data_IF_361856289656
#
_entry.id   IF_361856289656
#
_cell.length_a   1.000
_cell.length_b   1.000
_cell.length_c   1.000
_cell.angle_alpha   90.00
_cell.angle_beta   90.00
_cell.angle_gamma   90.00
#
_symmetry.space_group_name_H-M   'P 1'
#
loop_
_entity.id
_entity.type
_entity.pdbx_description
1 polymer ?
#
# COMPACT_ATOMS: atom_id res chain seq x y z
N UNK A 1 -11.00 31.68 -15.29
CA UNK A 1 -11.75 31.05 -14.02
C UNK A 1 -12.47 29.98 -13.79
N UNK A 2 -12.82 29.44 -14.16
CA UNK A 2 -12.96 27.32 -14.44
C UNK A 2 -11.68 26.85 -13.66
N UNK A 3 -10.68 27.10 -14.79
CA UNK A 3 -9.27 26.07 -15.14
C UNK A 3 -8.63 26.13 -13.81
N UNK A 4 -8.82 27.75 -13.71
CA UNK A 4 -8.22 28.25 -12.23
C UNK A 4 -8.20 27.78 -10.50
N UNK A 5 -9.87 27.86 -10.64
CA UNK A 5 -10.40 26.68 -9.25
C UNK A 5 -10.51 25.10 -9.60
N UNK A 6 -10.04 24.67 -10.59
CA UNK A 6 -9.63 23.14 -10.70
C UNK A 6 -8.04 22.78 -10.19
N UNK A 7 -7.15 23.53 -10.58
CA UNK A 7 -6.05 23.89 -10.19
C UNK A 7 -5.36 24.30 -8.44
N UNK A 8 -5.96 24.63 -8.00
CA UNK A 8 -6.43 25.23 -6.38
C UNK A 8 -6.90 23.76 -5.79
N UNK A 9 -8.34 23.13 -6.36
CA UNK A 9 -8.74 22.27 -5.69
C UNK A 9 -7.76 20.63 -6.57
N UNK A 10 -7.33 20.92 -6.68
CA UNK A 10 -6.19 19.74 -7.48
C UNK A 10 -5.07 19.98 -6.48
N UNK A 11 -4.51 20.91 -6.09
CA UNK A 11 -3.54 20.98 -5.08
C UNK A 11 -4.26 20.66 -3.78
N UNK A 12 -5.21 21.33 -3.22
CA UNK A 12 -5.97 20.96 -2.07
C UNK A 12 -6.09 19.50 -1.66
N UNK A 13 -6.79 18.40 -3.28
CA UNK A 13 -6.61 17.46 -3.34
C UNK A 13 -5.48 16.28 -3.06
N UNK A 14 -4.48 16.66 -3.70
CA UNK A 14 -3.43 16.12 -3.77
C UNK A 14 -2.33 16.58 -1.97
N UNK A 15 -2.73 17.45 -1.56
CA UNK A 15 -2.97 18.07 0.17
C UNK A 15 -3.25 16.84 0.73
N UNK A 16 -4.68 16.69 0.44
CA UNK A 16 -5.75 16.11 1.35
C UNK A 16 -5.19 14.41 1.55
N UNK A 17 -4.70 14.10 0.31
CA UNK A 17 -4.12 12.89 0.20
C UNK A 17 -2.98 12.53 0.88
N UNK A 18 -2.16 13.30 1.33
CA UNK A 18 -0.80 13.63 1.74
C UNK A 18 -0.82 13.40 3.15
N UNK A 19 -2.26 14.13 3.86
CA UNK A 19 -2.40 14.40 5.29
C UNK A 19 -3.51 13.39 5.76
N UNK A 20 -3.52 12.33 5.06
CA UNK A 20 -4.84 11.51 5.16
C UNK A 20 -5.12 10.67 6.63
N UNK A 21 -3.19 10.82 7.47
CA UNK A 21 -3.05 10.09 8.55
C UNK A 21 -3.54 11.50 9.46
N UNK A 22 -3.85 12.48 9.35
CA UNK A 22 -4.33 13.28 10.58
C UNK A 22 -5.78 12.78 10.57
N UNK A 23 -5.83 12.88 12.41
CA UNK A 23 -7.37 13.07 12.70
C UNK A 23 -8.45 13.70 12.04
N UNK A 24 -9.86 12.99 11.59
CA UNK A 24 -10.41 13.54 10.36
C UNK A 24 -10.97 15.19 10.64
N UNK A 25 -11.14 15.87 11.86
CA UNK A 25 -11.66 16.94 12.46
C UNK A 25 -10.39 18.04 12.16
N UNK A 26 -8.67 17.84 12.10
CA UNK A 26 -8.35 18.12 11.66
C UNK A 26 -7.57 18.52 10.44
N UNK A 27 -7.69 17.15 9.79
CA UNK A 27 -7.68 17.22 8.21
C UNK A 27 -8.63 18.30 7.31
N UNK A 28 -10.04 18.26 8.08
CA UNK A 28 -11.22 19.24 7.73
C UNK A 28 -10.22 20.78 8.11
N UNK A 29 -10.35 20.91 9.17
CA UNK A 29 -9.39 22.77 9.07
C UNK A 29 -8.10 22.86 8.27
N UNK A 30 -6.94 21.83 8.56
CA UNK A 30 -6.09 22.41 7.33
C UNK A 30 -6.74 22.55 6.18
N UNK A 31 -7.75 21.27 5.92
CA UNK A 31 -8.04 21.90 4.06
C UNK A 31 -8.79 22.92 3.75
N UNK A 32 -9.51 23.45 5.58
CA UNK A 32 -10.21 24.74 4.80
C UNK A 32 -9.57 25.98 5.02
N UNK A 33 -8.40 25.83 5.88
CA UNK A 33 -7.56 27.07 6.16
C UNK A 33 -6.88 27.24 4.63
N UNK A 34 -5.90 25.82 3.90
CA UNK A 34 -5.34 26.03 2.76
C UNK A 34 -5.83 26.55 1.69
N UNK A 35 -7.01 26.17 1.94
CA UNK A 35 -8.63 26.22 1.06
C UNK A 35 -8.54 27.84 0.48
N UNK A 36 -8.79 28.66 1.84
CA UNK A 36 -8.98 29.99 2.14
C UNK A 36 -7.79 30.81 1.50
N UNK A 37 -6.73 30.59 2.15
CA UNK A 37 -5.13 31.70 1.80
C UNK A 37 -5.05 31.42 0.31
N UNK A 38 -5.42 30.22 -0.16
CA UNK A 38 -4.54 29.98 -1.66
C UNK A 38 -5.82 30.72 -2.21
N UNK A 39 -7.17 31.19 -1.81
CA UNK A 39 -8.56 32.16 -2.78
C UNK A 39 -8.05 33.56 -2.66
N UNK A 40 -7.71 33.72 -1.20
CA UNK A 40 -7.10 35.01 -1.16
C UNK A 40 -5.99 35.61 -1.92
N UNK A 41 -4.86 34.75 -2.08
CA UNK A 41 -3.73 34.70 -2.28
C UNK A 41 -4.10 34.89 -3.88
N UNK A 42 -4.61 34.05 -4.41
CA UNK A 42 -5.09 34.12 -6.02
C UNK A 42 -6.11 35.35 -6.29
N UNK A 43 -6.63 36.28 -5.27
CA UNK A 43 -7.85 37.26 -5.97
C UNK A 43 -6.00 38.19 -5.95
N UNK A 44 -5.34 38.33 -4.88
CA UNK A 44 -4.13 39.31 -4.62
C UNK A 44 -3.07 39.40 -6.00
N UNK A 45 -2.79 38.22 -6.45
CA UNK A 45 -1.55 37.54 -7.36
C UNK A 45 -1.58 37.08 -8.08
N UNK A 46 -3.44 36.27 -8.34
CA UNK A 46 -3.15 35.54 -9.14
C UNK A 46 -3.07 34.30 -8.94
N UNK A 47 -4.13 33.19 -9.66
CA UNK A 47 -3.75 31.98 -9.36
C UNK A 47 -2.13 31.17 -9.58
N UNK A 48 -1.69 31.50 -10.19
CA UNK A 48 -0.46 31.01 -10.63
C UNK A 48 1.39 31.26 -9.82
N UNK A 49 0.67 32.78 -9.49
CA UNK A 49 1.73 33.11 -8.66
C UNK A 49 1.41 32.65 -7.20
N UNK A 50 -0.28 32.40 -6.99
CA UNK A 50 -0.51 32.35 -5.30
C UNK A 50 0.13 30.47 -5.37
N UNK A 51 0.07 29.52 -6.38
CA UNK A 51 0.56 27.93 -6.27
C UNK A 51 1.60 28.28 -6.44
N UNK A 52 2.55 29.08 -7.05
CA UNK A 52 3.93 29.05 -6.89
C UNK A 52 4.64 29.41 -5.51
N UNK A 53 4.08 30.15 -4.89
CA UNK A 53 4.30 31.37 -3.18
C UNK A 53 4.30 29.70 -2.38
N UNK A 54 2.90 28.96 -2.86
CA UNK A 54 2.89 27.95 -1.69
C UNK A 54 3.66 26.47 -1.85
N UNK A 55 4.12 26.72 -3.28
CA UNK A 55 5.26 25.26 -3.65
C UNK A 55 4.46 23.88 -3.61
N UNK A 56 5.74 22.93 -3.30
CA UNK A 56 5.37 21.79 -2.78
C UNK A 56 4.54 21.45 -1.77
N UNK A 57 3.37 20.84 -2.32
CA UNK A 57 2.25 20.28 -1.27
C UNK A 57 2.89 19.06 -0.51
N UNK A 58 3.37 18.50 -0.97
CA UNK A 58 4.16 17.64 -0.23
C UNK A 58 4.97 18.36 0.89
N UNK A 59 6.06 19.53 0.65
CA UNK A 59 6.53 20.35 2.12
C UNK A 59 5.49 20.71 2.90
N UNK A 60 4.37 21.24 2.41
CA UNK A 60 3.54 21.52 3.08
C UNK A 60 2.51 20.57 4.14
N UNK A 61 2.43 19.37 3.90
CA UNK A 61 1.83 18.40 4.13
C UNK A 61 2.91 18.07 5.07
N UNK A 62 4.07 17.69 5.01
CA UNK A 62 5.05 17.25 5.69
C UNK A 62 5.34 18.42 7.12
N UNK A 63 5.34 19.39 7.12
CA UNK A 63 5.22 20.98 8.07
C UNK A 63 3.61 20.21 8.88
N UNK A 64 2.56 20.21 8.58
CA UNK A 64 1.80 19.57 9.05
C UNK A 64 1.90 18.71 10.19
N UNK A 65 2.37 17.39 9.67
CA UNK A 65 2.27 16.65 10.11
C UNK A 65 3.45 16.45 11.25
N UNK A 66 3.92 17.22 10.61
CA UNK A 66 5.38 17.50 11.81
C UNK A 66 4.94 18.20 12.76
N UNK A 67 4.43 19.12 12.76
CA UNK A 67 3.35 19.63 13.86
C UNK A 67 2.83 19.04 15.00
N UNK A 68 2.13 17.93 14.32
CA UNK A 68 1.25 16.95 14.95
C UNK A 68 1.51 16.19 15.60
N UNK A 69 2.75 15.11 15.17
CA UNK A 69 2.91 14.03 15.06
C UNK A 69 5.13 13.93 15.82
N UNK A 70 5.80 14.92 15.12
CA UNK A 70 6.98 14.79 15.65
C UNK A 70 7.54 14.52 14.60
N UNK A 71 9.02 14.62 14.37
CA UNK A 71 10.09 14.14 13.29
C UNK A 71 10.11 12.66 13.71
N UNK A 72 9.74 11.57 12.56
CA UNK A 72 10.44 10.72 13.07
C UNK A 72 9.56 9.60 11.25
N UNK A 73 10.25 8.55 11.20
CA UNK A 73 9.93 7.74 10.13
C UNK A 73 8.01 7.43 9.83
N UNK A 74 7.60 7.76 9.30
CA UNK A 74 6.23 7.76 9.42
C UNK A 74 5.78 6.78 7.73
N UNK A 75 5.16 5.49 8.01
CA UNK A 75 4.69 4.69 6.72
C UNK A 75 3.49 5.55 6.26
N UNK A 76 3.27 5.62 4.86
CA UNK A 76 2.77 6.01 4.20
C UNK A 76 1.47 4.66 3.86
N UNK A 77 0.13 5.38 4.10
CA UNK A 77 -1.21 4.82 3.92
C UNK A 77 -1.05 4.09 2.02
N UNK A 78 -0.26 4.88 1.31
CA UNK A 78 0.19 4.65 -0.05
C UNK A 78 0.79 3.34 -0.21
N UNK A 79 1.97 3.07 0.58
CA UNK A 79 2.75 1.55 1.22
C UNK A 79 2.00 0.93 1.53
N UNK A 80 0.96 0.97 2.57
CA UNK A 80 0.40 -0.27 2.61
C UNK A 80 -0.52 -0.62 1.65
N UNK A 81 -1.19 0.27 0.65
CA UNK A 81 -2.18 -0.01 -0.39
C UNK A 81 -1.13 -1.05 -1.53
N UNK A 82 0.17 -0.61 -1.26
CA UNK A 82 0.95 -1.37 -2.75
C UNK A 82 1.34 -2.70 -1.63
N UNK A 83 1.68 -2.93 -0.09
CA UNK A 83 1.71 -3.87 0.20
C UNK A 83 0.50 -4.59 -0.01
N UNK A 84 -0.77 -3.86 0.08
CA UNK A 84 -2.03 -4.77 0.11
C UNK A 84 -1.77 -5.26 -1.19
N UNK A 85 -1.84 -4.76 -2.61
CA UNK A 85 -2.22 -5.21 -3.45
C UNK A 85 -1.04 -6.43 -4.16
N UNK A 86 0.42 -5.31 -4.42
CA UNK A 86 1.84 -6.36 -4.30
C UNK A 86 1.76 -7.71 -3.82
N UNK A 87 2.46 -7.76 -2.94
CA UNK A 87 2.36 -8.98 -1.65
C UNK A 87 1.82 -9.94 -2.31
N UNK A 88 0.41 -10.27 -2.26
CA UNK A 88 -0.68 -11.17 -2.65
C UNK A 88 -0.04 -11.71 -4.25
N UNK A 89 -0.05 -10.24 -4.86
CA UNK A 89 0.02 -10.58 -6.73
C UNK A 89 1.49 -11.67 -6.76
N UNK A 90 2.42 -10.72 -5.79
CA UNK A 90 4.10 -11.75 -5.80
C UNK A 90 3.81 -13.12 -5.37
N UNK A 91 2.92 -13.44 -4.38
CA UNK A 91 3.27 -14.84 -3.81
C UNK A 91 2.25 -15.79 -4.47
N UNK A 92 1.19 -15.15 -5.02
CA UNK A 92 0.43 -16.39 -5.58
C UNK A 92 1.34 -16.24 -7.09
N UNK A 93 2.21 -15.44 -7.89
CA UNK A 93 3.29 -15.72 -8.50
C UNK A 93 4.07 -16.73 -8.48
N UNK A 94 4.85 -16.52 -7.62
CA UNK A 94 6.12 -17.86 -7.18
C UNK A 94 5.24 -18.70 -6.34
N UNK A 95 4.26 -19.16 -6.14
CA UNK A 95 3.69 -20.10 -5.91
C UNK A 95 3.25 -20.95 -7.13
N UNK A 96 2.56 -19.89 -8.01
CA UNK A 96 2.02 -20.69 -9.20
C UNK A 96 2.99 -21.21 -9.67
N UNK A 97 4.10 -20.58 -9.95
CA UNK A 97 4.98 -20.94 -10.89
C UNK A 97 5.76 -21.81 -10.62
N UNK A 98 6.02 -22.12 -9.43
CA UNK A 98 6.49 -23.30 -8.90
C UNK A 98 5.77 -24.49 -8.85
N UNK A 99 4.13 -24.22 -8.73
CA UNK A 99 3.27 -25.54 -9.12
C UNK A 99 3.43 -25.63 -10.54
N UNK A 100 3.93 -24.77 -11.37
CA UNK A 100 4.11 -25.10 -12.99
C UNK A 100 5.06 -25.67 -13.22
N UNK A 101 6.30 -25.39 -12.60
CA UNK A 101 7.59 -26.38 -12.51
C UNK A 101 7.51 -27.77 -12.09
N UNK A 102 6.77 -27.74 -11.12
CA UNK A 102 6.57 -29.00 -10.68
C UNK A 102 5.93 -29.98 -11.96
N UNK A 103 4.62 -29.45 -12.17
CA UNK A 103 3.87 -29.76 -13.61
C UNK A 103 4.89 -30.53 -15.23
N UNK A 104 5.48 -29.14 -14.98
CA UNK A 104 6.54 -29.76 -15.89
C UNK A 104 7.57 -30.62 -16.10
N UNK A 105 8.16 -30.51 -15.04
CA UNK A 105 9.22 -31.83 -14.27
C UNK A 105 8.75 -33.28 -14.90
N UNK A 106 7.11 -32.92 -14.44
CA UNK A 106 6.64 -34.55 -14.58
C UNK A 106 6.02 -34.83 -15.84
N UNK A 107 5.80 -34.01 -17.06
CA UNK A 107 5.50 -34.11 -17.74
C UNK A 107 7.02 -34.48 -18.64
N UNK A 108 7.88 -33.69 -18.52
CA UNK A 108 9.67 -33.76 -19.03
C UNK A 108 9.92 -35.63 -18.65
N UNK A 109 9.75 -35.75 -17.55
CA UNK A 109 9.89 -37.22 -17.30
C UNK A 109 9.50 -38.13 -17.78
N UNK A 110 8.28 -37.92 -18.11
CA UNK A 110 7.06 -38.51 -18.77
C UNK A 110 5.81 -38.37 -19.49
N UNK A 111 6.06 -37.95 -20.75
CA UNK A 111 5.41 -36.94 -21.76
C UNK A 111 3.98 -37.63 -21.68
N UNK A 112 3.69 -39.11 -21.30
CA UNK A 112 2.13 -39.62 -21.35
C UNK A 112 2.00 -39.95 -20.02
N UNK A 113 2.80 -39.31 -19.09
CA UNK A 113 2.41 -39.80 -17.30
C UNK A 113 0.52 -40.13 -16.77
N UNK A 114 0.64 -41.16 -16.16
CA UNK A 114 -0.82 -41.44 -16.02
C UNK A 114 -1.27 -41.22 -14.95
N UNK A 115 -1.71 -40.69 -14.15
CA UNK A 115 -2.04 -41.21 -12.29
C UNK A 115 -2.16 -39.34 -11.66
N UNK A 116 -2.36 -39.79 -10.65
CA UNK A 116 -1.87 -38.53 -9.22
C UNK A 116 -1.01 -38.55 -8.47
N UNK A 117 -0.36 -36.48 -9.19
CA UNK A 117 0.64 -36.71 -8.30
C UNK A 117 0.32 -35.45 -7.69
N UNK A 118 0.57 -35.08 -6.69
CA UNK A 118 0.20 -34.31 -4.92
C UNK A 118 1.20 -33.59 -5.02
N UNK A 119 1.78 -32.03 -5.72
CA UNK A 119 2.47 -30.84 -5.06
C UNK A 119 1.81 -30.68 -3.62
N UNK A 120 2.60 -30.25 -2.13
CA UNK A 120 1.96 -30.15 -1.01
C UNK A 120 2.63 -28.57 -0.81
N UNK A 121 3.17 -27.98 -1.42
CA UNK A 121 3.09 -26.24 -1.80
C UNK A 121 3.85 -25.74 -0.24
N UNK A 122 3.37 -25.15 -0.02
CA UNK A 122 4.17 -24.40 1.22
C UNK A 122 3.13 -24.96 2.36
N UNK A 123 3.68 -25.76 3.34
CA UNK A 123 2.33 -26.02 4.80
C UNK A 123 2.07 -24.83 5.14
N UNK A 124 0.77 -24.86 5.49
CA UNK A 124 0.53 -24.05 5.87
C UNK A 124 0.14 -22.67 5.88
N UNK A 125 0.62 -22.16 4.23
CA UNK A 125 0.35 -21.06 3.07
C UNK A 125 -0.47 -21.72 2.15
N UNK A 126 -1.06 -22.41 1.83
CA UNK A 126 -1.25 -22.81 0.92
C UNK A 126 -2.21 -24.64 1.03
N UNK A 127 -3.19 -25.00 0.08
CA UNK A 127 -3.06 -25.77 0.18
C UNK A 127 -2.44 -27.02 -1.07
N UNK A 128 -2.57 -27.90 -0.52
CA UNK A 128 -1.96 -28.84 -1.95
C UNK A 128 -2.64 -29.01 -3.19
N UNK A 129 -1.46 -28.53 -4.08
CA UNK A 129 -2.47 -29.24 -5.50
C UNK A 129 -2.25 -30.61 -5.99
N UNK A 130 -3.35 -30.99 -6.29
CA UNK A 130 -3.66 -32.49 -6.98
C UNK A 130 -3.91 -32.42 -8.49
N UNK A 131 -2.20 -32.80 -9.33
CA UNK A 131 -2.19 -32.99 -10.69
C UNK A 131 -2.82 -34.75 -10.91
N UNK A 132 -3.90 -34.55 -12.13
CA UNK A 132 -4.35 -35.52 -12.54
C UNK A 132 -4.24 -35.33 -13.81
N UNK A 133 -3.07 -36.78 -14.37
CA UNK A 133 -2.30 -36.83 -15.52
C UNK A 133 -3.77 -37.38 -16.61
N UNK A 134 -4.02 -37.74 -17.27
CA UNK A 134 -4.29 -38.67 -18.52
C UNK A 134 -3.30 -38.70 -19.46
N UNK A 135 -3.15 -39.60 -20.19
CA UNK A 135 -1.82 -39.16 -21.62
C UNK A 135 -1.17 -37.91 -21.78
N UNK A 136 -0.59 -37.72 -20.44
CA UNK A 136 -0.14 -36.08 -20.61
C UNK A 136 -0.96 -35.19 -20.60
N UNK A 137 -2.12 -35.11 -20.93
CA UNK A 137 -3.03 -34.54 -20.16
C UNK A 137 -3.04 -33.74 -19.21
N UNK A 138 -2.91 -32.72 -17.81
CA UNK A 138 -2.87 -32.55 -16.76
C UNK A 138 -4.13 -31.55 -16.42
N UNK A 139 -5.05 -32.62 -15.48
CA UNK A 139 -5.67 -31.42 -14.60
C UNK A 139 -5.75 -30.86 -13.26
N UNK A 140 -5.67 -30.16 -12.59
CA UNK A 140 -5.21 -29.70 -10.96
C UNK A 140 -6.25 -28.90 -10.06
N UNK A 141 -6.31 -29.83 -9.17
CA UNK A 141 -7.63 -29.34 -8.34
C UNK A 141 -6.95 -28.98 -6.94
N UNK A 142 -7.18 -27.99 -6.15
CA UNK A 142 -6.46 -27.18 -4.94
C UNK A 142 -5.49 -25.75 -5.12
N UNK A 143 -4.53 -25.67 -4.27
CA UNK A 143 -3.49 -24.70 -4.57
C UNK A 143 -4.32 -23.72 -3.63
N UNK A 144 -5.52 -23.48 -2.83
CA UNK A 144 -6.17 -22.05 -2.26
C UNK A 144 -5.30 -21.83 -1.33
N UNK A 145 -5.84 -20.22 -0.64
CA UNK A 145 -5.19 -19.98 0.33
C UNK A 145 -5.86 -20.55 1.41
N UNK A 146 -4.90 -20.56 2.41
CA UNK A 146 -5.03 -20.94 4.37
C UNK A 146 -5.57 -19.87 4.70
N UNK A 147 -6.79 -20.44 5.65
CA UNK A 147 -7.30 -18.71 6.53
C UNK A 147 -5.59 -18.57 7.34
N UNK A 148 -4.71 -18.77 7.51
CA UNK A 148 -3.67 -18.44 7.76
C UNK A 148 -2.52 -17.38 7.18
N UNK A 149 -2.76 -17.54 5.98
CA UNK A 149 -2.66 -16.85 4.81
C UNK A 149 -3.06 -15.10 4.74
N UNK A 150 -4.20 -15.13 4.91
CA UNK A 150 -5.34 -14.19 4.64
C UNK A 150 -4.66 -13.42 6.46
N UNK A 151 -4.57 -14.34 7.23
CA UNK A 151 -4.23 -13.49 8.60
C UNK A 151 -2.88 -12.79 8.57
N UNK A 152 -1.68 -13.66 8.15
CA UNK A 152 -0.62 -12.59 7.23
C UNK A 152 -0.54 -11.95 6.86
N UNK A 153 -1.34 -12.05 5.79
CA UNK A 153 -1.41 -10.73 4.65
C UNK A 153 -2.56 -9.42 5.35
N UNK A 154 -3.24 -9.74 6.51
CA UNK A 154 -3.48 -8.58 6.97
C UNK A 154 -2.99 -8.24 7.95
N UNK A 155 -2.23 -8.96 8.49
CA UNK A 155 -0.66 -9.00 9.31
C UNK A 155 0.44 -7.71 8.95
N UNK A 156 0.42 -7.83 7.74
CA UNK A 156 1.38 -7.29 6.81
C UNK A 156 0.74 -5.60 6.67
N UNK A 157 -0.12 -5.78 6.16
CA UNK A 157 -1.27 -4.55 5.57
C UNK A 157 -1.28 -3.70 6.85
N UNK A 158 -1.24 -4.17 8.17
CA UNK A 158 -1.67 -3.05 9.93
C UNK A 158 -0.58 -3.17 9.96
N UNK A 159 0.39 -4.18 9.63
CA UNK A 159 2.15 -3.56 9.84
C UNK A 159 2.55 -2.33 9.32
N UNK A 160 2.42 -2.64 8.03
CA UNK A 160 2.90 -1.45 7.32
C UNK A 160 2.16 -0.51 7.50
N UNK A 161 0.84 -0.16 7.75
CA UNK A 161 0.24 1.05 7.79
C UNK A 161 0.32 1.45 9.50
N UNK A 162 0.18 0.87 10.67
CA UNK A 162 0.30 1.10 11.77
C UNK A 162 1.25 0.72 12.88
N UNK A 163 2.34 0.12 12.29
CA UNK A 163 3.16 -0.38 13.06
C UNK A 163 4.34 0.76 13.70
N UNK A 164 4.48 2.02 12.84
CA UNK A 164 4.70 3.24 13.79
C UNK A 164 3.79 3.75 14.67
N UNK A 165 2.47 3.24 15.25
CA UNK A 165 1.99 4.23 16.02
C UNK A 165 2.16 3.31 17.22
N UNK A 166 2.90 1.66 17.43
CA UNK A 166 3.55 1.23 18.73
C UNK A 166 4.86 1.75 19.12
N UNK A 167 5.29 2.36 18.42
CA UNK A 167 7.28 3.27 18.77
C UNK A 167 7.03 3.94 20.15
N UNK A 168 7.22 3.78 21.23
CA UNK A 168 7.56 4.55 22.34
C UNK A 168 7.68 5.86 21.90
N UNK A 169 7.29 7.06 22.15
CA UNK A 169 7.68 8.30 22.36
C UNK A 169 8.64 8.47 22.72
N UNK A 170 9.73 8.88 22.66
CA UNK A 170 11.47 9.18 22.78
C UNK A 170 10.94 10.40 23.13
N UNK A 171 10.43 10.64 24.28
CA UNK A 171 10.39 12.22 25.29
C UNK A 171 11.73 12.76 25.03
N UNK A 172 12.24 14.03 24.19
CA UNK A 172 13.42 15.12 24.46
C UNK A 172 13.49 15.20 25.96
N UNK A 173 14.74 14.30 25.87
CA UNK A 173 15.31 14.84 27.73
C UNK A 173 15.44 16.44 27.62
N UNK A 174 14.44 17.46 28.40
CA UNK A 174 14.70 18.85 28.65
C UNK A 174 15.82 18.85 29.14
N UNK A 175 17.25 19.22 28.68
CA UNK A 175 18.33 19.45 28.99
C UNK A 175 18.23 21.04 29.70
N UNK A 176 17.87 21.13 31.44
CA UNK A 176 18.13 22.19 32.09
C UNK A 176 19.73 22.27 31.93
N UNK A 177 20.24 23.65 31.62
CA UNK A 177 21.17 24.02 32.02
C UNK A 177 21.11 25.43 31.73
#
# INVERSE_FOLDING_TARGET
>A
MWFDRLRIERLVWSLDQQIYDLPRAQRIAVRREVRANLLEAAQDVGTTEALRRVGSSRRLAEQYLAAEFGDGPRPSWIGAIYAAGLAPLLLNFFLSEAANAYRNAVTAADPHATGTYVWSGVSGLQSAITYTFTDGAASSHGGAWTPLTYVLWLLVIVGTGRLWRLRPRRRPAVATA
#
